data_IF_247048056543
#
_entry.id   IF_247048056543
#
_cell.length_a   1.000
_cell.length_b   1.000
_cell.length_c   1.000
_cell.angle_alpha   90.00
_cell.angle_beta   90.00
_cell.angle_gamma   90.00
#
_symmetry.space_group_name_H-M   'P 1'
#
loop_
_entity.id
_entity.type
_entity.pdbx_description
1 polymer ?
#
# COMPACT_ATOMS: atom_id res chain seq x y z
N UNK A 1 9.03 8.18 11.46
CA UNK A 1 9.12 8.49 9.98
C UNK A 1 7.93 7.45 9.54
N UNK A 2 7.22 7.72 8.62
CA UNK A 2 6.75 6.57 8.33
C UNK A 2 7.63 5.95 6.81
N UNK A 3 7.33 4.46 7.31
CA UNK A 3 7.53 3.48 6.30
C UNK A 3 6.09 2.71 5.45
N UNK A 4 6.25 2.86 4.27
CA UNK A 4 5.13 2.34 3.60
C UNK A 4 5.90 0.99 2.70
N UNK A 5 4.98 -0.07 3.27
CA UNK A 5 5.58 -1.57 2.29
C UNK A 5 4.87 -1.76 1.38
N UNK A 6 4.58 -2.68 0.21
CA UNK A 6 3.93 -3.15 -0.85
C UNK A 6 4.27 -4.90 -0.20
N UNK A 7 3.42 -5.33 0.12
CA UNK A 7 3.10 -6.81 0.43
C UNK A 7 2.33 -7.06 -0.71
N UNK A 8 2.32 -8.75 -0.79
CA UNK A 8 1.58 -8.98 -1.65
C UNK A 8 0.18 -9.33 -1.73
N UNK A 9 -0.75 -8.66 -0.29
CA UNK A 9 -1.93 -8.66 -0.02
C UNK A 9 -2.75 -7.20 -0.11
N UNK A 10 -1.62 -6.72 0.00
CA UNK A 10 -1.56 -4.58 0.33
C UNK A 10 -1.02 -4.15 0.61
N UNK A 11 -0.78 -3.04 1.03
CA UNK A 11 0.51 -1.72 1.36
C UNK A 11 0.03 -1.29 2.80
N UNK A 12 1.02 -1.37 3.53
CA UNK A 12 0.63 -1.58 5.03
C UNK A 12 1.60 0.16 5.02
N UNK A 13 1.15 1.07 6.10
CA UNK A 13 1.87 1.97 6.44
C UNK A 13 2.20 1.94 8.13
N UNK A 14 3.36 1.92 8.48
CA UNK A 14 3.95 1.78 9.50
C UNK A 14 5.03 3.22 10.16
N UNK A 15 4.85 3.08 11.31
CA UNK A 15 5.85 4.73 12.63
C UNK A 15 6.14 3.40 13.29
N UNK A 16 7.32 3.58 13.58
CA UNK A 16 8.00 3.03 14.71
C UNK A 16 8.03 1.87 15.10
N UNK A 17 8.25 1.16 13.75
CA UNK A 17 7.61 -0.32 14.08
C UNK A 17 6.27 -0.83 14.20
N UNK A 18 5.23 0.00 13.98
CA UNK A 18 3.67 -0.21 14.59
C UNK A 18 3.42 0.28 13.39
N UNK A 19 1.87 -0.94 13.17
CA UNK A 19 1.29 -0.76 11.50
C UNK A 19 0.01 0.22 11.96
N UNK A 20 -0.09 1.13 11.35
CA UNK A 20 -1.15 2.21 11.50
C UNK A 20 -2.08 2.42 10.49
N UNK A 21 -1.87 1.69 9.48
CA UNK A 21 -2.64 1.37 8.63
C UNK A 21 -2.55 0.24 7.54
N UNK A 22 -3.55 -0.25 6.89
CA UNK A 22 -3.33 -1.67 5.71
C UNK A 22 -4.29 -1.20 4.76
N UNK A 23 -3.65 -0.77 3.16
CA UNK A 23 -5.03 -1.06 2.43
C UNK A 23 -5.21 -2.43 1.90
N UNK A 24 -5.96 -3.09 2.07
CA UNK A 24 -5.68 -4.50 1.06
C UNK A 24 -6.29 -4.59 0.01
N UNK A 25 -5.61 -5.57 -1.16
CA UNK A 25 -6.15 -5.37 -2.65
C UNK A 25 -7.24 -6.07 -2.58
N UNK A 26 -7.91 -6.06 -3.59
CA UNK A 26 -9.02 -6.94 -4.08
C UNK A 26 -8.92 -7.77 -5.22
N UNK A 27 -8.03 -7.44 -5.89
CA UNK A 27 -7.61 -8.77 -6.79
C UNK A 27 -5.96 -8.78 -6.37
N UNK A 28 -5.65 -9.59 -5.35
CA UNK A 28 -3.98 -9.54 -5.41
C UNK A 28 -3.04 -9.33 -5.97
N UNK A 29 -3.04 -10.25 -6.94
CA UNK A 29 -2.42 -10.41 -8.02
C UNK A 29 -2.21 -9.04 -9.11
N UNK A 30 -3.52 -8.54 -9.67
CA UNK A 30 -3.71 -7.54 -10.31
C UNK A 30 -3.02 -6.55 -9.82
N UNK A 31 -3.36 -6.06 -8.91
CA UNK A 31 -3.05 -4.53 -8.03
C UNK A 31 -1.78 -4.36 -7.25
N UNK A 32 -0.94 -5.68 -7.18
CA UNK A 32 0.31 -5.51 -6.71
C UNK A 32 1.08 -5.20 -7.86
N UNK A 33 1.25 -6.31 -8.89
CA UNK A 33 1.29 -5.60 -10.49
C UNK A 33 1.27 -4.22 -11.13
N UNK A 34 -0.16 -4.07 -10.79
CA UNK A 34 -0.32 -2.77 -11.22
C UNK A 34 0.57 -1.38 -10.20
N UNK A 35 1.07 -1.43 -9.16
CA UNK A 35 1.66 -0.38 -8.22
C UNK A 35 2.74 -1.02 -8.50
N UNK A 36 3.73 -1.84 -8.62
CA UNK A 36 4.56 -2.26 -9.19
C UNK A 36 4.64 -1.63 -10.79
N UNK A 37 4.13 -1.39 -10.93
CA UNK A 37 4.11 -1.38 -12.81
C UNK A 37 3.71 0.23 -13.02
N UNK A 38 3.54 1.03 -11.59
CA UNK A 38 3.27 2.68 -11.93
C UNK A 38 1.47 3.12 -12.33
N UNK A 39 0.83 1.48 -12.68
CA UNK A 39 -0.31 2.17 -13.36
C UNK A 39 -1.40 2.32 -12.20
N UNK A 40 -1.25 2.12 -10.96
CA UNK A 40 -2.26 2.15 -10.05
C UNK A 40 -2.15 3.05 -9.67
N UNK A 41 -3.53 4.08 -9.22
CA UNK A 41 -3.93 4.83 -8.61
C UNK A 41 -3.90 4.84 -7.36
N UNK A 42 -2.93 5.39 -6.32
CA UNK A 42 -2.72 5.25 -4.92
C UNK A 42 -2.98 6.56 -3.94
N UNK A 43 -4.18 7.35 -4.65
CA UNK A 43 -4.77 8.21 -4.49
C UNK A 43 -5.28 8.25 -2.73
N UNK A 44 -5.80 7.30 -2.90
CA UNK A 44 -6.34 6.57 -0.64
C UNK A 44 -4.73 7.23 0.12
N UNK A 45 -3.86 6.33 -0.41
CA UNK A 45 -2.68 6.33 0.36
C UNK A 45 -1.81 7.71 0.54
N UNK A 46 -2.07 8.27 -0.44
CA UNK A 46 -1.26 9.83 -0.95
C UNK A 46 -2.47 10.61 0.17
N UNK A 47 -3.36 10.66 0.49
CA UNK A 47 -4.59 11.09 1.14
C UNK A 47 -4.53 10.84 2.61
N UNK A 48 -3.91 9.46 3.06
CA UNK A 48 -3.08 9.71 4.12
C UNK A 48 -1.86 9.69 4.80
N UNK A 49 -1.04 10.04 3.94
CA UNK A 49 0.54 10.37 4.44
C UNK A 49 0.16 12.07 4.65
#
# INVERSE_FOLDING_TARGET
MYSVILTELGVGVFEDQKCLKAFSFSDPVSDYISIKDGKAKVSELVDYL
#
